data_IF_291867310467
#
_entry.id   IF_291867310467
#
_cell.length_a   1.000
_cell.length_b   1.000
_cell.length_c   1.000
_cell.angle_alpha   90.00
_cell.angle_beta   90.00
_cell.angle_gamma   90.00
#
_symmetry.space_group_name_H-M   'P 1'
#
loop_
_entity.id
_entity.type
_entity.pdbx_description
1 polymer ?
#
# COMPACT_ATOMS: atom_id res chain seq x y z
N UNK A 1 -76.77 24.96 21.46
CA UNK A 1 -76.67 26.17 21.05
C UNK A 1 -75.38 26.45 19.89
N UNK A 2 -76.23 27.24 19.00
CA UNK A 2 -76.31 27.34 17.18
C UNK A 2 -75.07 28.74 17.36
N UNK A 3 -73.71 28.41 16.93
CA UNK A 3 -73.50 29.17 15.67
C UNK A 3 -72.46 29.27 14.92
N UNK A 4 -72.14 28.96 13.35
CA UNK A 4 -71.13 29.09 12.84
C UNK A 4 -70.28 30.36 12.83
N UNK A 5 -68.71 30.06 12.47
CA UNK A 5 -68.07 30.65 11.33
C UNK A 5 -66.73 30.37 11.62
N UNK A 6 -65.58 30.80 10.67
CA UNK A 6 -65.54 30.81 9.25
C UNK A 6 -64.55 30.33 8.61
N UNK A 7 -64.48 29.70 7.33
CA UNK A 7 -63.29 28.86 6.55
C UNK A 7 -62.55 30.60 6.07
N UNK A 8 -61.32 30.99 6.30
CA UNK A 8 -60.61 31.75 5.45
C UNK A 8 -59.19 31.29 4.60
N UNK A 9 -59.66 30.69 3.50
CA UNK A 9 -58.79 30.71 2.39
C UNK A 9 -57.31 31.78 2.19
N UNK A 10 -56.56 31.30 2.25
CA UNK A 10 -55.08 32.45 2.00
C UNK A 10 -54.78 31.92 0.92
N UNK A 11 -54.85 32.84 -0.17
CA UNK A 11 -54.11 32.89 -1.49
C UNK A 11 -52.21 32.57 -1.27
N UNK A 12 -52.07 32.03 -2.43
CA UNK A 12 -51.20 30.86 -2.90
C UNK A 12 -49.57 31.91 -2.80
N UNK A 13 -49.90 33.06 -3.32
CA UNK A 13 -48.76 34.19 -3.57
C UNK A 13 -47.93 34.72 -2.27
N UNK A 14 -47.82 34.50 -1.37
CA UNK A 14 -46.90 34.54 -0.03
C UNK A 14 -46.05 33.39 0.13
N UNK A 15 -45.67 32.53 -0.73
CA UNK A 15 -44.45 31.89 -0.96
C UNK A 15 -43.58 32.00 -1.72
N UNK A 16 -43.37 33.14 -2.88
CA UNK A 16 -42.59 33.26 -3.74
C UNK A 16 -41.30 34.24 -3.33
N UNK A 17 -41.58 34.98 -2.54
CA UNK A 17 -40.81 35.78 -1.52
C UNK A 17 -40.25 35.68 -0.14
N UNK A 18 -40.34 34.38 0.10
CA UNK A 18 -39.35 34.04 0.96
C UNK A 18 -38.06 33.33 1.04
N UNK A 19 -38.29 32.67 -0.61
CA UNK A 19 -37.26 31.52 -1.36
C UNK A 19 -35.99 32.20 -1.40
N UNK A 20 -36.19 33.88 -1.72
CA UNK A 20 -35.30 35.01 -2.64
C UNK A 20 -34.23 35.35 -1.85
N UNK A 21 -34.93 35.26 -0.42
CA UNK A 21 -34.09 36.09 1.09
C UNK A 21 -32.68 35.42 1.28
N UNK A 22 -32.80 33.92 0.98
CA UNK A 22 -31.72 33.19 1.85
C UNK A 22 -30.39 32.87 1.35
N UNK A 23 -30.16 33.34 -0.31
CA UNK A 23 -29.11 33.58 -1.00
C UNK A 23 -28.25 34.21 -0.58
N UNK A 24 -27.71 34.94 0.44
CA UNK A 24 -27.08 36.21 1.15
C UNK A 24 -26.51 36.33 2.34
N UNK A 25 -25.97 34.90 3.21
CA UNK A 25 -25.18 35.28 3.82
C UNK A 25 -24.80 33.79 4.01
N UNK A 26 -23.64 33.10 3.67
CA UNK A 26 -22.33 33.38 4.54
C UNK A 26 -21.06 32.76 3.53
N UNK A 27 -20.39 33.62 2.57
CA UNK A 27 -18.99 33.88 2.15
C UNK A 27 -18.12 34.04 3.25
N UNK A 28 -17.00 32.99 3.90
CA UNK A 28 -15.99 33.30 4.65
C UNK A 28 -15.84 32.04 5.55
N UNK A 29 -15.78 30.98 5.25
CA UNK A 29 -15.69 29.60 5.90
C UNK A 29 -13.88 28.95 5.17
N UNK A 30 -12.99 30.02 6.11
CA UNK A 30 -11.55 29.49 5.41
C UNK A 30 -11.89 27.69 5.51
N UNK A 31 -10.75 27.88 4.25
CA UNK A 31 -10.31 26.56 3.65
C UNK A 31 -9.32 25.97 4.70
N UNK A 32 -9.98 25.31 6.09
CA UNK A 32 -8.99 24.32 6.53
C UNK A 32 -8.50 22.79 5.06
N UNK A 33 -7.78 23.29 4.46
CA UNK A 33 -6.94 22.05 4.10
C UNK A 33 -5.97 21.20 5.09
N UNK A 34 -7.02 20.03 5.04
CA UNK A 34 -6.81 18.92 6.05
C UNK A 34 -5.28 18.18 5.43
N UNK A 35 -4.00 18.89 5.95
CA UNK A 35 -3.07 17.95 5.57
C UNK A 35 -2.79 17.45 6.40
N UNK A 36 -3.33 15.68 5.96
CA UNK A 36 -3.03 14.87 6.44
C UNK A 36 -1.51 14.60 7.05
N UNK A 37 -0.95 14.52 8.20
CA UNK A 37 -0.15 14.19 8.19
C UNK A 37 0.87 12.68 7.17
N UNK A 38 1.90 13.70 6.75
CA UNK A 38 2.48 12.61 5.81
C UNK A 38 2.59 11.60 7.01
N UNK A 39 2.78 10.16 7.13
CA UNK A 39 2.63 9.49 7.98
C UNK A 39 4.14 8.32 7.49
N UNK A 40 5.33 9.30 7.80
CA UNK A 40 6.54 8.28 7.43
C UNK A 40 6.70 6.85 7.95
N UNK A 41 6.75 5.90 7.06
CA UNK A 41 6.79 4.29 7.24
C UNK A 41 7.95 4.42 9.32
N UNK A 42 6.57 3.91 10.06
CA UNK A 42 6.84 3.61 11.73
C UNK A 42 8.02 3.04 11.36
N UNK A 43 9.29 2.52 11.04
CA UNK A 43 9.91 1.27 11.00
C UNK A 43 10.57 0.99 12.41
N UNK A 44 10.53 1.64 13.47
CA UNK A 44 10.29 0.94 14.87
C UNK A 44 9.95 0.21 14.79
N UNK A 45 8.40 -0.31 14.10
CA UNK A 45 7.62 -1.49 14.28
C UNK A 45 8.15 -2.95 13.20
N UNK A 46 8.96 -2.39 12.60
CA UNK A 46 9.37 -3.50 11.97
C UNK A 46 9.75 -4.86 12.69
N UNK A 47 9.69 -5.76 12.16
CA UNK A 47 9.98 -6.69 12.94
C UNK A 47 11.86 -7.13 12.65
N UNK A 48 12.62 -7.41 13.75
CA UNK A 48 14.08 -7.61 14.00
C UNK A 48 14.30 -8.21 12.24
N UNK A 49 13.80 -9.34 11.49
CA UNK A 49 14.54 -9.42 10.62
C UNK A 49 14.42 -9.05 9.58
N UNK A 50 13.35 -7.86 9.38
CA UNK A 50 13.24 -6.91 8.71
C UNK A 50 13.88 -5.62 8.92
N UNK A 51 13.97 -5.11 10.14
CA UNK A 51 14.96 -3.96 10.82
C UNK A 51 16.57 -4.18 10.10
N UNK A 52 16.54 -5.33 10.21
CA UNK A 52 18.38 -5.93 9.63
C UNK A 52 18.43 -5.79 8.25
N UNK A 53 17.19 -5.95 7.34
CA UNK A 53 17.37 -5.30 6.00
C UNK A 53 17.27 -4.15 5.88
N UNK A 54 16.60 -3.54 6.57
CA UNK A 54 16.81 -1.79 6.62
C UNK A 54 18.23 -1.25 6.66
N UNK A 55 18.56 -1.82 8.03
CA UNK A 55 20.13 -1.31 8.39
C UNK A 55 21.39 -1.73 7.59
N UNK A 56 20.90 -2.98 6.38
CA UNK A 56 21.70 -3.71 5.32
C UNK A 56 22.13 -2.58 4.63
N UNK A 57 20.96 -2.29 4.00
CA UNK A 57 20.53 -1.21 3.05
C UNK A 57 21.09 0.32 3.08
N UNK A 58 21.07 0.68 4.56
CA UNK A 58 21.23 1.76 5.04
C UNK A 58 22.87 1.75 5.16
N UNK A 59 23.65 1.21 5.43
CA UNK A 59 24.71 1.23 5.61
C UNK A 59 25.33 0.75 4.34
N UNK A 60 24.82 -0.08 3.28
CA UNK A 60 25.59 -0.04 2.08
C UNK A 60 25.54 2.03 1.06
N UNK A 61 24.40 1.89 1.22
CA UNK A 61 24.17 3.36 0.52
C UNK A 61 25.46 3.95 1.51
N UNK A 62 25.50 4.43 2.91
CA UNK A 62 26.45 5.16 3.45
C UNK A 62 28.08 4.79 2.70
N UNK A 63 28.30 3.24 2.54
CA UNK A 63 29.60 2.98 1.82
C UNK A 63 29.57 3.74 0.78
N UNK A 64 28.90 3.84 -0.32
CA UNK A 64 28.39 3.92 -1.46
C UNK A 64 28.83 5.25 -1.51
N UNK A 65 29.90 6.11 -1.81
CA UNK A 65 30.13 7.52 -2.03
C UNK A 65 29.51 8.45 -0.45
N UNK A 66 29.63 8.16 0.49
CA UNK A 66 28.88 8.59 1.87
C UNK A 66 27.31 9.27 1.65
N UNK A 67 26.43 7.98 0.80
CA UNK A 67 24.87 8.72 0.53
C UNK A 67 24.43 8.60 1.93
N UNK A 68 23.15 9.01 1.61
CA UNK A 68 22.45 9.18 2.69
C UNK A 68 20.95 8.41 1.98
N UNK A 69 20.51 7.20 3.32
CA UNK A 69 19.82 6.16 2.96
C UNK A 69 17.96 6.74 2.96
N UNK A 70 17.25 6.43 2.25
CA UNK A 70 16.09 6.77 2.85
C UNK A 70 14.58 5.68 2.45
N UNK A 71 13.80 5.81 2.98
CA UNK A 71 12.81 4.87 2.61
C UNK A 71 11.66 5.80 2.57
N UNK A 72 11.24 5.51 1.07
CA UNK A 72 10.08 6.19 0.77
C UNK A 72 8.37 5.65 0.85
N UNK A 73 7.50 6.18 -0.15
CA UNK A 73 6.56 5.41 0.67
C UNK A 73 6.29 4.40 -0.44
N UNK A 74 5.86 3.27 -0.20
CA UNK A 74 5.42 2.05 -1.03
C UNK A 74 6.67 1.15 -0.09
N UNK A 75 7.73 1.72 0.53
CA UNK A 75 8.91 0.54 0.94
C UNK A 75 8.20 -0.14 2.20
N UNK A 76 7.28 -0.03 3.15
CA UNK A 76 7.00 -0.55 4.21
C UNK A 76 5.37 -0.82 3.90
N UNK A 77 4.64 -1.93 3.77
CA UNK A 77 3.20 -2.43 3.29
C UNK A 77 2.38 -3.61 4.74
N UNK A 78 1.38 -3.63 4.73
CA UNK A 78 0.63 -4.32 5.77
C UNK A 78 -0.19 -5.12 4.93
N UNK A 79 0.01 -6.35 5.00
CA UNK A 79 -1.20 -7.39 4.25
C UNK A 79 -1.28 -8.74 4.53
N UNK A 80 -2.21 -9.47 4.40
CA UNK A 80 -2.53 -10.41 5.24
C UNK A 80 -2.10 -11.06 3.63
N UNK A 81 -0.67 -12.30 4.06
CA UNK A 81 -0.09 -13.25 3.02
C UNK A 81 -0.46 -14.49 2.95
N UNK A 82 -1.26 -15.01 4.58
CA UNK A 82 -1.00 -16.51 4.71
C UNK A 82 -2.55 -17.03 5.05
N UNK A 83 -3.57 -16.06 4.92
CA UNK A 83 -5.22 -16.16 4.50
C UNK A 83 -5.41 -16.34 6.34
N UNK A 84 -4.86 -15.86 7.47
CA UNK A 84 -4.84 -15.92 8.62
C UNK A 84 -5.65 -14.79 9.40
N UNK A 85 -6.14 -13.39 8.30
CA UNK A 85 -6.73 -12.42 8.55
C UNK A 85 -5.99 -11.04 9.26
N UNK A 86 -4.90 -12.13 9.49
CA UNK A 86 -3.69 -10.96 10.31
C UNK A 86 -2.96 -10.00 8.96
N UNK A 87 -2.39 -8.80 9.41
CA UNK A 87 -1.99 -8.25 8.29
C UNK A 87 -0.48 -8.72 8.67
N UNK A 88 0.24 -9.00 7.75
CA UNK A 88 1.60 -9.29 7.88
C UNK A 88 2.55 -8.30 7.44
N UNK A 89 3.65 -8.29 7.37
CA UNK A 89 4.64 -6.92 7.48
C UNK A 89 5.30 -7.31 5.45
N UNK A 90 5.47 -6.27 4.81
CA UNK A 90 6.37 -6.07 3.71
C UNK A 90 7.21 -5.31 3.94
N UNK A 91 8.31 -5.36 3.32
CA UNK A 91 9.89 -4.55 3.16
C UNK A 91 9.44 -4.64 1.38
N UNK A 92 9.90 -3.17 0.73
CA UNK A 92 10.04 -3.31 -0.32
C UNK A 92 11.22 -2.59 -0.99
N UNK A 93 12.04 -3.27 -1.47
CA UNK A 93 13.51 -2.33 -1.56
C UNK A 93 13.17 -1.36 -2.94
N UNK A 94 12.00 -1.43 -3.84
CA UNK A 94 11.71 -0.35 -4.73
C UNK A 94 11.57 1.42 -4.00
N UNK A 95 10.92 1.19 -2.85
CA UNK A 95 10.47 2.40 -2.16
C UNK A 95 11.96 2.80 -1.50
N UNK A 96 13.49 2.15 -1.08
CA UNK A 96 14.50 2.43 -0.93
C UNK A 96 15.48 3.21 -1.80
N UNK A 97 15.63 4.40 -1.11
CA UNK A 97 16.40 5.35 -2.22
C UNK A 97 17.98 5.80 -1.32
N UNK A 98 18.94 5.61 -2.13
CA UNK A 98 19.70 6.11 -1.71
C UNK A 98 20.29 7.89 -2.24
N UNK A 99 20.76 8.56 -1.82
CA UNK A 99 21.20 9.72 -2.72
C UNK A 99 22.16 10.06 -3.08
N UNK A 100 23.29 9.11 -3.63
CA UNK A 100 24.11 9.06 -3.90
C UNK A 100 24.48 7.95 -5.33
N UNK A 101 23.44 7.21 -5.03
CA UNK A 101 23.24 6.32 -6.54
C UNK A 101 21.39 5.81 -6.29
N UNK A 102 21.03 6.46 -7.58
CA UNK A 102 19.52 6.26 -7.65
C UNK A 102 19.21 4.66 -7.94
N UNK A 103 19.74 3.31 -8.37
CA UNK A 103 19.48 2.08 -8.91
C UNK A 103 20.03 1.48 -8.15
N UNK A 104 20.33 2.07 -6.27
CA UNK A 104 21.49 0.88 -5.92
C UNK A 104 20.86 -0.31 -5.17
N UNK A 105 19.63 -0.10 -5.44
CA UNK A 105 18.44 -1.22 -4.73
C UNK A 105 17.89 -1.68 -5.84
N UNK A 106 17.76 -1.46 -7.18
CA UNK A 106 17.39 -1.94 -8.02
C UNK A 106 17.87 -1.91 -9.39
N UNK A 107 17.73 -3.10 -10.08
CA UNK A 107 18.45 -3.22 -11.15
C UNK A 107 17.52 -3.80 -12.66
N UNK A 108 17.90 -4.33 -13.16
CA UNK A 108 16.41 -4.75 -14.75
C UNK A 108 15.21 -5.98 -14.72
N UNK A 109 15.88 -6.65 -12.90
CA UNK A 109 15.46 -7.94 -12.75
C UNK A 109 14.45 -7.29 -11.56
N UNK A 110 14.15 -5.83 -11.36
CA UNK A 110 13.30 -5.58 -10.17
C UNK A 110 13.98 -5.47 -9.38
N UNK A 111 13.80 -5.10 -7.79
CA UNK A 111 13.78 -4.61 -6.72
C UNK A 111 13.26 -6.25 -5.71
N UNK A 112 14.00 -6.54 -4.85
CA UNK A 112 13.96 -7.44 -3.84
C UNK A 112 12.55 -6.98 -3.03
N UNK A 113 11.69 -7.70 -3.09
CA UNK A 113 10.19 -7.77 -1.33
C UNK A 113 10.56 -8.70 -0.42
N UNK A 114 10.69 -7.94 0.70
CA UNK A 114 10.76 -9.38 1.99
C UNK A 114 9.34 -9.51 2.75
N UNK A 115 9.20 -10.37 2.37
CA UNK A 115 8.23 -10.58 3.41
C UNK A 115 8.13 -11.47 4.64
N UNK A 116 7.98 -11.03 5.87
CA UNK A 116 7.89 -11.95 7.23
C UNK A 116 6.51 -12.42 7.33
N UNK A 117 6.79 -13.59 7.27
CA UNK A 117 5.86 -14.95 7.45
C UNK A 117 6.19 -15.84 8.64
N UNK A 118 5.50 -16.50 9.23
CA UNK A 118 6.31 -17.53 10.19
C UNK A 118 7.26 -17.04 11.03
N UNK A 119 7.41 -16.30 11.37
CA UNK A 119 8.51 -15.62 12.11
C UNK A 119 9.89 -15.39 11.60
N UNK A 120 9.85 -15.64 9.95
CA UNK A 120 11.23 -15.57 9.28
C UNK A 120 10.50 -14.34 8.03
N UNK A 121 11.92 -14.04 7.35
CA UNK A 121 11.69 -12.93 6.13
C UNK A 121 12.03 -13.81 4.88
N UNK A 122 10.86 -13.67 4.14
CA UNK A 122 11.64 -14.40 2.35
C UNK A 122 11.35 -13.61 1.39
N UNK A 123 12.65 -13.48 1.06
CA UNK A 123 12.79 -13.04 -0.10
C UNK A 123 12.49 -12.98 -1.58
N UNK A 124 11.75 -11.89 -2.27
CA UNK A 124 11.52 -12.20 -4.10
C UNK A 124 12.39 -11.18 -4.76
N UNK A 125 13.05 -11.15 -5.29
CA UNK A 125 12.71 -10.43 -6.42
C UNK A 125 12.04 -10.33 -7.44
N UNK A 126 11.48 -9.14 -7.95
CA UNK A 126 10.62 -8.62 -8.47
C UNK A 126 10.55 -7.89 -9.04
N UNK A 127 9.75 -7.40 -10.04
CA UNK A 127 8.92 -6.36 -10.83
C UNK A 127 7.64 -5.63 -9.89
N UNK A 128 7.92 -6.39 -9.62
CA UNK A 128 5.83 -6.10 -9.09
C UNK A 128 5.67 -6.92 -8.19
N UNK A 129 4.58 -7.03 -7.26
CA UNK A 129 3.85 -8.21 -6.82
C UNK A 129 2.26 -7.45 -6.09
N UNK A 130 1.75 -8.49 -6.25
CA UNK A 130 -0.16 -8.24 -5.49
C UNK A 130 -0.23 -9.29 -4.53
N UNK A 131 -1.19 -9.72 -3.73
CA UNK A 131 -1.61 -10.30 -3.46
C UNK A 131 -3.54 -10.45 -3.90
N UNK A 132 -3.33 -11.68 -4.25
CA UNK A 132 -5.16 -11.96 -4.84
C UNK A 132 -5.89 -12.98 -3.94
N UNK A 133 -6.83 -13.02 -4.35
CA UNK A 133 -7.93 -14.46 -3.43
C UNK A 133 -7.82 -15.22 -4.40
N UNK A 134 -7.52 -16.59 -4.43
CA UNK A 134 -7.80 -17.54 -5.32
C UNK A 134 -8.62 -18.45 -4.94
N UNK A 135 -10.05 -18.67 -4.77
CA UNK A 135 -10.88 -19.49 -4.05
C UNK A 135 -10.58 -18.95 -2.51
N UNK A 136 -10.12 -20.18 -1.50
CA UNK A 136 -9.90 -20.27 -0.58
C UNK A 136 -8.73 -19.80 -0.28
N UNK A 137 -7.95 -19.47 -1.16
CA UNK A 137 -6.18 -19.15 -0.72
C UNK A 137 -5.96 -18.15 -0.92
N UNK A 138 -5.18 -17.49 -0.05
CA UNK A 138 -4.07 -15.92 -0.30
C UNK A 138 -3.06 -16.64 -1.43
N UNK A 139 -2.54 -15.59 -2.52
CA UNK A 139 -2.03 -16.10 -3.19
C UNK A 139 -1.08 -14.69 -3.66
N UNK A 140 0.16 -14.78 -3.41
CA UNK A 140 1.31 -13.92 -3.48
C UNK A 140 1.40 -13.46 -5.39
N UNK A 141 1.18 -13.34 -6.19
CA UNK A 141 1.11 -12.93 -7.50
C UNK A 141 2.18 -12.11 -7.85
N UNK A 142 3.44 -12.28 -8.79
CA UNK A 142 4.78 -11.68 -8.56
C UNK A 142 5.10 -11.47 -10.07
N UNK A 143 5.76 -10.27 -10.41
CA UNK A 143 6.33 -10.46 -12.00
C UNK A 143 7.41 -10.71 -11.80
N UNK A 144 7.58 -11.42 -11.93
CA UNK A 144 9.29 -11.99 -11.67
C UNK A 144 10.59 -12.07 -13.13
N UNK A 145 11.73 -11.91 -13.17
CA UNK A 145 12.52 -12.23 -14.19
C UNK A 145 12.30 -13.42 -15.07
N UNK A 146 12.22 -13.01 -16.53
CA UNK A 146 12.02 -14.44 -17.55
C UNK A 146 12.48 -15.52 -16.66
N UNK A 147 13.94 -15.32 -16.90
CA UNK A 147 14.76 -16.47 -16.50
C UNK A 147 14.19 -17.34 -15.54
N UNK A 148 13.36 -17.09 -14.27
CA UNK A 148 12.80 -18.26 -13.29
C UNK A 148 11.79 -19.10 -14.21
N UNK A 149 11.49 -18.82 -15.34
CA UNK A 149 10.62 -19.75 -16.50
C UNK A 149 11.54 -20.05 -17.43
N UNK A 150 12.42 -20.39 -17.52
CA UNK A 150 13.23 -20.68 -18.59
C UNK A 150 13.44 -19.84 -20.05
N UNK A 151 12.74 -18.95 -19.42
CA UNK A 151 12.65 -17.75 -20.75
C UNK A 151 14.25 -16.39 -20.46
N UNK A 152 14.26 -15.79 -21.47
CA UNK A 152 15.21 -15.21 -21.38
C UNK A 152 14.99 -12.78 -21.43
N UNK A 153 15.49 -12.24 -21.05
CA UNK A 153 14.83 -10.95 -21.46
C UNK A 153 14.37 -10.58 -22.45
N UNK A 154 12.97 -10.02 -22.71
CA UNK A 154 11.90 -9.21 -22.15
C UNK A 154 10.90 -10.59 -22.04
N UNK A 155 10.70 -12.24 -21.85
CA UNK A 155 9.84 -12.84 -21.55
C UNK A 155 9.43 -12.79 -20.25
N UNK A 156 7.89 -12.15 -20.11
CA UNK A 156 6.90 -12.39 -19.37
C UNK A 156 7.05 -13.37 -18.43
N UNK A 157 7.14 -13.56 -16.75
CA UNK A 157 7.41 -14.86 -16.04
C UNK A 157 6.39 -14.08 -14.59
N UNK A 158 5.65 -14.96 -14.43
CA UNK A 158 4.82 -14.84 -13.07
C UNK A 158 4.46 -15.71 -12.45
N UNK A 159 4.94 -15.71 -10.82
CA UNK A 159 4.98 -16.45 -9.74
C UNK A 159 3.72 -16.44 -9.19
N UNK A 160 3.16 -17.59 -8.64
CA UNK A 160 1.68 -17.86 -8.11
C UNK A 160 2.78 -18.11 -6.66
N UNK A 161 2.67 -17.67 -5.50
CA UNK A 161 2.97 -18.65 -4.50
C UNK A 161 1.99 -18.51 -3.55
N UNK A 162 1.83 -19.36 -2.75
CA UNK A 162 0.93 -19.61 -1.52
C UNK A 162 1.46 -20.39 -0.13
N UNK A 163 1.12 -19.80 0.59
CA UNK A 163 2.24 -20.34 1.85
C UNK A 163 1.34 -21.05 2.60
N UNK A 164 2.69 -22.50 2.82
CA UNK A 164 2.16 -23.91 3.19
C UNK A 164 2.40 -24.01 4.97
N UNK A 165 1.62 -22.93 5.83
CA UNK A 165 1.65 -23.06 7.20
C UNK A 165 2.03 -24.22 8.11
N UNK A 166 1.96 -25.67 7.25
CA UNK A 166 2.07 -27.18 8.11
C UNK A 166 3.81 -27.07 7.42
N UNK A 167 4.71 -26.59 6.28
CA UNK A 167 5.69 -26.92 5.81
C UNK A 167 6.39 -25.29 6.09
N UNK A 168 5.94 -24.33 6.75
CA UNK A 168 6.48 -23.24 7.17
C UNK A 168 7.53 -22.60 5.73
N UNK A 169 6.76 -23.18 4.73
CA UNK A 169 7.42 -22.34 3.07
C UNK A 169 6.61 -22.27 2.08
N UNK A 170 7.18 -21.07 1.69
CA UNK A 170 6.11 -20.68 0.14
C UNK A 170 5.76 -22.43 -0.81
N UNK A 171 4.68 -22.45 -1.53
CA UNK A 171 4.59 -23.26 -2.63
C UNK A 171 4.31 -22.22 -3.35
N UNK A 172 5.46 -22.88 -4.86
CA UNK A 172 5.14 -21.26 -5.97
C UNK A 172 4.92 -22.12 -7.24
N UNK A 173 4.77 -21.30 -7.89
CA UNK A 173 5.17 -21.92 -10.02
C UNK A 173 5.83 -21.72 -10.13
N UNK A 174 6.93 -20.50 -9.39
CA UNK A 174 8.04 -20.22 -10.31
C UNK A 174 8.82 -19.33 -9.18
N UNK A 175 10.05 -18.99 -9.43
CA UNK A 175 10.77 -17.96 -8.57
C UNK A 175 11.39 -18.84 -7.47
N UNK A 176 12.51 -18.54 -7.03
CA UNK A 176 13.34 -18.69 -5.99
C UNK A 176 13.16 -17.90 -4.57
N UNK A 177 12.56 -18.61 -3.87
CA UNK A 177 12.50 -17.70 -2.42
C UNK A 177 14.00 -17.63 -1.87
N UNK A 178 14.21 -16.70 -0.79
CA UNK A 178 15.55 -16.76 -0.49
C UNK A 178 15.09 -16.42 1.62
#
# INVERSE_FOLDING_TARGET
MINATEATFQPASQLANYLKRLVSAILLGSGLVWTSPVVAADVSQLPTGLRAKVDLAARACAEFNNGQFGLDWGAVERVDLNGDLQRDWVLNESGFACSSAASLYCGTGGCMSHFWVGEEVHSLLNQGWTVVDFGRRRVVVADIHGSNCDGINPTPCVSASVWDGEADTWRSSAGDWE
#
